data_IF_403790752489
#
_entry.id   IF_403790752489
#
_cell.length_a   1.000
_cell.length_b   1.000
_cell.length_c   1.000
_cell.angle_alpha   90.00
_cell.angle_beta   90.00
_cell.angle_gamma   90.00
#
_symmetry.space_group_name_H-M   'P 1'
#
loop_
_entity.id
_entity.type
_entity.pdbx_description
1 polymer ?
#
# COMPACT_ATOMS: atom_id res chain seq x y z
N UNK A 1 -20.25 -50.31 21.33
CA UNK A 1 -21.62 -51.27 21.44
C UNK A 1 -22.62 -50.28 20.67
N UNK A 2 -23.18 -50.41 19.05
CA UNK A 2 -24.06 -49.46 19.40
C UNK A 2 -25.54 -50.48 18.83
N UNK A 3 -26.52 -50.18 19.36
CA UNK A 3 -27.56 -50.90 19.13
C UNK A 3 -28.75 -49.85 18.75
N UNK A 4 -29.10 -49.92 17.46
CA UNK A 4 -30.49 -49.12 17.65
C UNK A 4 -31.62 -48.93 18.13
N UNK A 5 -32.38 -48.36 18.51
CA UNK A 5 -33.79 -48.33 18.99
C UNK A 5 -34.58 -46.84 18.18
N UNK A 6 -35.12 -46.61 16.75
CA UNK A 6 -36.73 -46.20 16.78
C UNK A 6 -37.08 -45.20 17.11
N UNK A 7 -37.24 -44.15 16.41
CA UNK A 7 -37.99 -42.83 16.62
C UNK A 7 -39.68 -43.60 16.80
N UNK A 8 -40.50 -43.33 17.44
CA UNK A 8 -41.77 -42.83 17.63
C UNK A 8 -42.66 -41.61 17.65
N UNK A 9 -43.64 -41.36 16.88
CA UNK A 9 -44.45 -40.38 16.72
C UNK A 9 -44.92 -39.85 18.09
N UNK A 10 -44.96 -38.51 19.09
CA UNK A 10 -46.32 -38.49 19.51
C UNK A 10 -46.21 -36.90 20.24
N UNK A 11 -47.22 -36.09 19.67
CA UNK A 11 -47.15 -34.94 20.62
C UNK A 11 -47.70 -35.01 22.36
N UNK A 12 -46.77 -33.91 23.14
CA UNK A 12 -46.94 -33.86 23.85
C UNK A 12 -46.18 -33.20 24.71
N UNK A 13 -46.74 -31.64 25.60
CA UNK A 13 -45.87 -31.42 26.63
C UNK A 13 -45.85 -31.71 27.89
N UNK A 14 -44.47 -32.24 28.70
CA UNK A 14 -44.57 -32.37 30.12
C UNK A 14 -43.83 -32.31 30.59
N UNK A 15 -42.96 -31.35 31.34
CA UNK A 15 -41.42 -31.34 32.24
C UNK A 15 -41.98 -32.02 33.06
N UNK A 16 -40.52 -32.42 33.86
CA UNK A 16 -40.29 -33.48 34.78
C UNK A 16 -38.58 -33.51 34.65
N UNK A 17 -38.12 -33.42 35.59
CA UNK A 17 -36.83 -33.29 36.39
C UNK A 17 -36.05 -34.16 36.43
N UNK A 18 -34.59 -34.37 36.00
CA UNK A 18 -33.75 -35.02 36.86
C UNK A 18 -32.22 -34.01 36.85
N UNK A 19 -32.43 -33.65 38.07
CA UNK A 19 -30.50 -33.61 38.41
C UNK A 19 -29.39 -34.36 37.83
N UNK A 20 -28.14 -34.13 37.53
CA UNK A 20 -27.05 -34.28 38.26
C UNK A 20 -25.63 -33.58 37.15
N UNK A 21 -25.45 -32.61 37.96
CA UNK A 21 -24.08 -31.49 37.33
C UNK A 21 -23.01 -32.44 36.64
N UNK A 22 -22.71 -31.27 35.92
CA UNK A 22 -21.21 -30.25 36.19
C UNK A 22 -21.19 -29.10 34.98
N UNK A 23 -21.46 -28.06 35.54
CA UNK A 23 -21.40 -27.18 34.30
C UNK A 23 -20.13 -26.66 33.66
N UNK A 24 -20.36 -26.93 32.46
CA UNK A 24 -20.08 -26.06 31.20
C UNK A 24 -20.76 -24.56 31.42
N UNK A 25 -20.03 -23.51 31.74
CA UNK A 25 -20.78 -22.37 31.23
C UNK A 25 -20.78 -21.59 30.46
N UNK A 26 -21.06 -22.14 29.26
CA UNK A 26 -21.10 -21.84 28.29
C UNK A 26 -21.89 -20.68 27.87
N UNK A 27 -21.31 -19.65 28.22
CA UNK A 27 -22.15 -18.11 28.38
C UNK A 27 -22.69 -17.81 26.41
N UNK A 28 -23.83 -18.24 26.11
CA UNK A 28 -24.63 -17.81 25.02
C UNK A 28 -25.04 -16.16 24.92
N UNK A 29 -23.94 -15.29 24.30
CA UNK A 29 -24.15 -14.22 24.42
C UNK A 29 -25.12 -14.11 23.22
N UNK A 30 -26.69 -13.45 23.48
CA UNK A 30 -27.09 -13.24 22.49
C UNK A 30 -26.90 -11.95 21.80
N UNK A 31 -26.25 -11.81 20.37
CA UNK A 31 -26.16 -10.95 19.35
C UNK A 31 -27.92 -10.27 18.97
N UNK A 32 -28.02 -8.89 19.37
CA UNK A 32 -29.78 -8.49 19.27
C UNK A 32 -29.84 -8.48 17.28
N UNK A 33 -30.94 -8.88 16.85
CA UNK A 33 -31.41 -8.91 16.32
C UNK A 33 -31.37 -7.33 14.94
N UNK A 34 -30.64 -6.56 14.19
CA UNK A 34 -31.48 -5.44 13.53
C UNK A 34 -31.83 -5.99 12.25
N UNK A 35 -32.98 -5.57 12.26
CA UNK A 35 -34.06 -5.70 11.05
C UNK A 35 -34.25 -4.16 10.49
N UNK A 36 -33.48 -3.86 9.34
CA UNK A 36 -34.23 -2.93 8.30
C UNK A 36 -35.62 -3.35 7.66
N UNK A 37 -36.97 -2.70 8.35
CA UNK A 37 -38.09 -3.08 7.14
C UNK A 37 -38.06 -2.84 5.98
N UNK A 38 -38.72 -3.89 5.35
CA UNK A 38 -38.73 -4.35 3.76
C UNK A 38 -40.27 -4.51 3.70
N UNK A 39 -41.23 -3.49 2.78
CA UNK A 39 -42.48 -3.53 2.55
C UNK A 39 -42.35 -4.96 1.86
N UNK A 40 -43.49 -6.08 2.53
CA UNK A 40 -43.87 -7.34 1.54
C UNK A 40 -44.17 -6.97 0.02
N UNK A 41 -43.79 -7.90 -0.50
CA UNK A 41 -44.37 -8.67 -1.89
C UNK A 41 -43.75 -9.74 -2.01
N UNK A 42 -43.81 -10.88 -2.69
CA UNK A 42 -44.13 -12.59 -2.89
C UNK A 42 -42.92 -12.77 -3.36
N UNK A 43 -42.55 -13.84 -3.03
CA UNK A 43 -42.23 -15.31 -3.46
C UNK A 43 -40.23 -15.18 -3.58
N UNK A 44 -39.41 -16.43 -2.96
CA UNK A 44 -38.49 -16.85 -3.56
C UNK A 44 -38.01 -17.32 -1.78
N UNK A 45 -37.64 -18.46 -1.37
CA UNK A 45 -36.84 -18.79 -0.54
C UNK A 45 -35.27 -18.93 -1.11
N UNK A 46 -34.66 -17.99 -0.56
CA UNK A 46 -33.03 -18.27 -1.29
C UNK A 46 -32.58 -17.85 0.27
N UNK A 47 -31.84 -19.03 0.72
CA UNK A 47 -31.30 -19.28 1.73
C UNK A 47 -30.09 -18.02 1.94
N UNK A 48 -29.94 -17.13 2.22
CA UNK A 48 -28.74 -15.98 2.46
C UNK A 48 -28.59 -16.55 3.96
N UNK A 49 -27.42 -17.30 4.04
CA UNK A 49 -26.47 -17.02 5.18
C UNK A 49 -26.14 -15.80 5.55
N UNK A 50 -26.91 -14.78 6.56
CA UNK A 50 -26.61 -13.58 6.60
C UNK A 50 -25.26 -13.89 7.73
N UNK A 51 -24.09 -13.45 7.69
CA UNK A 51 -23.44 -13.30 8.52
C UNK A 51 -23.53 -12.60 9.62
N UNK A 52 -23.64 -12.67 11.12
CA UNK A 52 -23.89 -12.22 12.05
C UNK A 52 -22.89 -11.26 12.13
N UNK A 53 -22.63 -9.82 12.04
CA UNK A 53 -21.89 -8.81 12.49
C UNK A 53 -22.47 -9.07 14.20
N UNK A 54 -21.24 -9.09 14.83
CA UNK A 54 -21.13 -9.33 16.20
C UNK A 54 -20.28 -8.34 17.03
N UNK A 55 -19.30 -8.17 16.18
CA UNK A 55 -18.22 -7.29 16.65
C UNK A 55 -18.12 -6.10 15.28
N UNK A 56 -17.80 -5.18 16.07
CA UNK A 56 -17.66 -3.55 15.38
C UNK A 56 -16.48 -2.89 15.58
N UNK A 57 -15.17 -2.47 15.10
CA UNK A 57 -14.41 -1.64 14.88
C UNK A 57 -14.17 -0.81 14.30
N UNK A 58 -14.38 0.80 14.52
CA UNK A 58 -14.40 1.66 13.85
C UNK A 58 -13.42 2.36 13.50
N UNK A 59 -12.94 2.73 12.46
CA UNK A 59 -12.32 3.14 12.02
C UNK A 59 -11.53 4.38 12.63
N UNK A 60 -11.83 5.39 12.97
CA UNK A 60 -11.66 6.22 13.80
C UNK A 60 -11.64 5.87 15.35
N UNK A 61 -11.93 4.63 15.77
CA UNK A 61 -11.39 3.84 17.13
C UNK A 61 -9.98 3.41 17.00
N UNK A 62 -8.78 3.55 15.60
CA UNK A 62 -7.66 3.05 15.49
C UNK A 62 -7.00 3.95 15.81
N UNK A 63 -6.34 4.50 16.35
CA UNK A 63 -5.36 5.69 17.11
C UNK A 63 -3.93 5.21 16.54
N UNK A 64 -3.27 5.84 17.02
CA UNK A 64 -1.37 5.78 16.68
C UNK A 64 -0.45 4.99 17.62
N UNK A 65 -1.55 4.49 18.46
CA UNK A 65 -1.17 3.42 19.28
C UNK A 65 -1.75 2.25 20.07
N UNK A 66 -2.70 2.16 18.66
CA UNK A 66 -3.64 0.86 18.22
C UNK A 66 -2.66 -0.01 17.92
N UNK A 67 -2.72 -1.49 18.40
CA UNK A 67 -2.00 -2.78 17.63
C UNK A 67 -2.31 -2.51 15.72
N UNK A 68 -1.14 -3.72 15.74
CA UNK A 68 -1.41 -4.19 14.39
C UNK A 68 -2.50 -5.12 14.21
N UNK A 69 -3.71 -4.92 13.35
CA UNK A 69 -4.60 -6.10 13.23
C UNK A 69 -4.90 -6.69 12.40
N UNK A 70 -4.43 -8.20 12.73
CA UNK A 70 -4.01 -9.02 11.33
C UNK A 70 -4.90 -9.95 11.86
N UNK A 71 -5.13 -10.63 10.43
CA UNK A 71 -5.70 -12.10 10.20
C UNK A 71 -4.98 -13.12 11.21
N UNK A 72 -5.89 -14.37 11.86
CA UNK A 72 -5.38 -14.69 12.99
C UNK A 72 -5.00 -16.19 11.80
N UNK A 73 -5.24 -16.38 10.95
CA UNK A 73 -5.30 -17.53 9.79
C UNK A 73 -4.30 -16.76 8.47
N UNK A 74 -3.08 -16.87 8.34
CA UNK A 74 -2.56 -16.28 7.32
C UNK A 74 -2.63 -16.87 5.77
N UNK A 75 -3.36 -16.26 4.83
CA UNK A 75 -3.20 -16.96 3.65
C UNK A 75 -2.34 -16.15 2.52
N UNK A 76 -1.12 -17.30 1.80
CA UNK A 76 -0.31 -16.55 0.69
C UNK A 76 -0.93 -15.81 0.04
N UNK A 77 -0.77 -14.75 -0.52
CA UNK A 77 -1.30 -13.93 -1.41
C UNK A 77 -2.59 -13.10 -1.30
N UNK A 78 -2.62 -12.99 0.62
CA UNK A 78 -3.57 -11.83 0.83
C UNK A 78 -3.20 -10.84 1.77
N UNK A 79 -3.62 -9.63 1.93
CA UNK A 79 -3.06 -9.09 3.08
C UNK A 79 -3.07 -9.40 4.23
N UNK A 80 -1.90 -9.76 5.20
CA UNK A 80 -2.16 -10.11 6.32
C UNK A 80 -2.87 -9.31 7.29
N UNK A 81 -3.17 -7.92 6.88
CA UNK A 81 -3.92 -7.11 7.85
C UNK A 81 -5.40 -6.92 7.74
N UNK A 82 -6.54 -7.10 8.89
CA UNK A 82 -8.07 -7.29 8.65
C UNK A 82 -8.21 -5.94 8.06
N UNK A 83 -9.11 -6.14 7.06
CA UNK A 83 -9.59 -4.93 5.97
C UNK A 83 -10.86 -4.73 6.58
N UNK A 84 -11.51 -3.55 6.50
CA UNK A 84 -13.10 -3.52 5.93
C UNK A 84 -13.81 -4.60 4.93
N UNK A 85 -14.64 -4.88 5.73
CA UNK A 85 -15.69 -6.08 4.87
C UNK A 85 -16.03 -5.86 3.19
N UNK A 86 -16.05 -4.34 3.29
CA UNK A 86 -16.67 -3.47 2.27
C UNK A 86 -15.77 -2.39 2.07
N UNK A 87 -15.11 -1.84 1.19
CA UNK A 87 -14.85 -0.56 0.59
C UNK A 87 -15.38 0.79 1.36
N UNK A 88 -16.70 0.61 1.14
CA UNK A 88 -17.52 1.57 1.60
C UNK A 88 -17.87 1.46 3.27
N UNK A 89 -17.03 0.54 3.78
CA UNK A 89 -17.39 0.20 5.31
C UNK A 89 -16.22 1.25 6.21
N UNK A 90 -16.79 2.36 7.24
CA UNK A 90 -15.66 2.87 7.93
C UNK A 90 -15.61 2.19 8.97
N UNK A 91 -15.50 0.42 9.30
CA UNK A 91 -15.39 -0.16 10.00
C UNK A 91 -15.16 -1.75 10.12
N UNK A 92 -13.98 -2.26 11.34
CA UNK A 92 -13.98 -3.66 10.82
C UNK A 92 -14.72 -4.78 11.57
N UNK A 93 -15.78 -5.41 10.89
CA UNK A 93 -16.83 -6.22 11.22
C UNK A 93 -16.09 -7.43 11.07
N UNK A 94 -16.77 -8.41 12.65
CA UNK A 94 -16.10 -9.58 12.82
C UNK A 94 -17.56 -10.04 13.55
N UNK A 95 -17.30 -11.89 13.10
CA UNK A 95 -18.80 -12.91 13.72
C UNK A 95 -18.20 -13.03 14.95
N UNK A 96 -19.56 -13.38 15.67
CA UNK A 96 -19.26 -14.17 16.91
C UNK A 96 -18.56 -15.12 17.13
N UNK A 97 -17.31 -15.02 18.11
CA UNK A 97 -16.06 -16.45 17.96
C UNK A 97 -15.33 -15.99 17.09
N UNK A 98 -15.12 -14.64 16.28
CA UNK A 98 -13.96 -14.33 14.95
C UNK A 98 -13.21 -14.17 16.01
N UNK A 99 -11.71 -14.95 15.36
CA UNK A 99 -10.23 -14.45 15.89
C UNK A 99 -9.72 -13.67 15.49
N UNK A 100 -9.16 -12.44 16.09
CA UNK A 100 -8.26 -11.72 15.48
C UNK A 100 -6.80 -11.51 16.23
N UNK A 101 -5.82 -11.58 16.20
CA UNK A 101 -4.38 -11.42 16.21
C UNK A 101 -4.09 -9.37 16.40
N UNK A 102 -3.79 -9.03 17.44
CA UNK A 102 -3.60 -8.00 17.61
C UNK A 102 -1.58 -8.27 18.05
N UNK A 103 -1.16 -7.05 17.54
CA UNK A 103 0.30 -6.97 17.69
C UNK A 103 0.84 -5.98 18.07
N UNK A 104 2.07 -5.38 18.70
CA UNK A 104 2.67 -4.65 18.49
C UNK A 104 4.21 -4.77 18.36
N UNK A 105 4.63 -4.55 16.67
CA UNK A 105 5.90 -4.43 16.48
C UNK A 105 6.81 -4.09 17.25
N UNK A 106 8.35 -4.46 16.96
CA UNK A 106 9.30 -4.29 18.08
C UNK A 106 9.08 -5.19 19.72
N UNK A 107 9.29 -6.32 19.52
CA UNK A 107 9.01 -7.37 20.34
C UNK A 107 9.80 -6.85 21.60
N UNK A 108 10.89 -6.67 21.78
CA UNK A 108 12.08 -6.45 23.15
C UNK A 108 11.37 -5.16 23.53
N UNK A 109 10.79 -3.97 22.77
CA UNK A 109 10.48 -2.45 23.53
C UNK A 109 8.94 -2.36 23.26
N UNK A 110 8.22 -2.68 23.09
CA UNK A 110 6.89 -2.70 22.53
C UNK A 110 5.87 -3.47 22.96
N UNK A 111 5.46 -3.62 24.06
CA UNK A 111 4.43 -4.48 24.69
C UNK A 111 2.70 -3.82 24.55
N UNK A 112 1.73 -5.26 24.43
CA UNK A 112 0.39 -4.53 25.12
C UNK A 112 0.48 -3.87 26.16
N UNK A 113 -0.46 -2.95 26.01
CA UNK A 113 -0.91 -2.76 27.46
C UNK A 113 -2.75 -2.62 27.43
N UNK A 114 -2.76 -3.82 28.04
CA UNK A 114 -4.14 -3.96 28.66
C UNK A 114 -4.66 -3.45 30.00
N UNK A 115 -5.42 -2.81 30.25
CA UNK A 115 -6.53 -2.64 31.56
C UNK A 115 -6.36 -3.43 32.28
N UNK A 116 -5.75 -3.66 33.45
CA UNK A 116 -6.10 -4.90 34.48
C UNK A 116 -5.86 -5.92 34.30
N UNK A 117 -4.68 -5.88 33.15
CA UNK A 117 -4.06 -7.43 32.75
C UNK A 117 -2.21 -7.52 33.36
N UNK A 118 -2.14 -8.47 33.91
CA UNK A 118 -0.46 -8.97 33.98
C UNK A 118 0.17 -9.17 32.77
N UNK A 119 -0.64 -9.48 31.87
CA UNK A 119 0.20 -9.43 30.67
C UNK A 119 1.27 -8.89 30.04
N UNK A 120 2.07 -9.26 29.87
CA UNK A 120 3.54 -8.87 29.35
C UNK A 120 3.83 -9.53 28.12
N UNK A 121 2.90 -9.22 27.61
CA UNK A 121 2.96 -10.09 25.88
C UNK A 121 3.03 -8.73 24.62
N UNK A 122 3.70 -9.20 23.47
CA UNK A 122 3.21 -8.42 22.50
C UNK A 122 2.62 -8.28 21.67
N UNK A 123 1.68 -9.62 21.64
CA UNK A 123 0.62 -10.23 20.47
C UNK A 123 -0.37 -10.78 21.60
N UNK A 124 -1.18 -10.91 21.23
CA UNK A 124 -2.62 -11.43 21.78
C UNK A 124 -3.56 -12.04 20.42
N UNK A 125 -3.82 -13.14 20.77
CA UNK A 125 -5.25 -13.73 20.46
C UNK A 125 -6.50 -12.60 20.89
N UNK A 126 -7.52 -12.10 20.47
CA UNK A 126 -8.72 -11.58 20.68
C UNK A 126 -9.98 -12.44 20.17
N UNK A 127 -10.83 -12.37 20.63
CA UNK A 127 -11.87 -13.31 20.35
C UNK A 127 -13.17 -12.54 20.44
N UNK A 128 -14.08 -11.75 19.43
CA UNK A 128 -14.85 -11.60 19.13
C UNK A 128 -16.33 -11.50 20.29
N UNK A 129 -16.91 -11.11 21.12
CA UNK A 129 -17.86 -11.40 21.98
C UNK A 129 -19.27 -10.39 21.65
N UNK A 130 -19.61 -8.91 21.65
CA UNK A 130 -19.77 -7.89 20.93
C UNK A 130 -19.39 -6.64 21.05
N UNK A 131 -20.41 -6.13 20.43
CA UNK A 131 -19.99 -4.51 20.03
C UNK A 131 -18.24 -4.11 19.51
N UNK A 132 -18.14 -3.35 20.01
CA UNK A 132 -16.36 -3.40 20.38
C UNK A 132 -15.75 -4.18 21.60
N UNK A 133 -16.12 -5.33 21.86
CA UNK A 133 -15.59 -6.04 22.98
C UNK A 133 -15.02 -7.57 23.17
N UNK A 134 -13.75 -7.38 22.92
CA UNK A 134 -13.46 -8.95 22.91
C UNK A 134 -12.93 -9.49 24.08
N UNK A 135 -12.68 -11.09 23.95
CA UNK A 135 -11.96 -11.81 24.99
C UNK A 135 -10.42 -12.09 24.83
N UNK A 136 -9.83 -11.77 25.51
CA UNK A 136 -8.80 -11.85 25.66
C UNK A 136 -7.97 -12.63 26.67
N UNK A 137 -7.43 -13.34 26.97
CA UNK A 137 -7.25 -14.99 27.69
C UNK A 137 -8.46 -14.72 28.59
N UNK A 138 -9.53 -14.76 28.18
CA UNK A 138 -10.68 -15.51 28.99
C UNK A 138 -11.48 -14.26 29.77
N UNK A 139 -10.90 -12.92 29.41
CA UNK A 139 -11.34 -11.61 30.19
C UNK A 139 -12.12 -10.73 28.66
N UNK A 140 -13.11 -10.07 29.33
CA UNK A 140 -13.52 -9.30 28.10
C UNK A 140 -13.20 -8.10 27.99
N UNK A 141 -12.71 -7.60 27.07
CA UNK A 141 -12.07 -5.79 26.92
C UNK A 141 -12.41 -5.15 25.61
N UNK A 142 -12.76 -3.48 26.24
CA UNK A 142 -13.27 -3.16 24.87
C UNK A 142 -11.65 -2.70 24.05
N UNK A 143 -12.08 -2.76 22.35
CA UNK A 143 -11.30 -2.94 21.88
C UNK A 143 -10.21 -1.39 21.96
N UNK A 144 -10.37 -0.47 22.34
CA UNK A 144 -10.08 0.86 22.72
C UNK A 144 -9.17 0.69 23.85
N UNK A 145 -9.78 -0.22 24.51
CA UNK A 145 -8.71 -0.50 25.89
C UNK A 145 -7.30 -0.76 25.15
N UNK A 146 -6.93 -1.64 24.20
CA UNK A 146 -6.18 -2.98 24.17
C UNK A 146 -5.25 -2.18 22.87
N UNK A 147 -4.05 -1.41 23.74
CA UNK A 147 -3.27 -0.14 23.16
C UNK A 147 -1.55 -0.63 23.02
N UNK A 148 -0.95 -0.34 22.20
CA UNK A 148 1.16 -0.50 22.06
C UNK A 148 1.14 0.19 22.90
N UNK A 149 2.38 -0.09 24.38
CA UNK A 149 2.67 1.23 24.83
C UNK A 149 3.77 2.17 24.05
N UNK A 150 4.15 1.67 22.18
CA UNK A 150 4.63 2.56 21.43
C UNK A 150 3.64 2.46 20.48
N UNK A 151 3.68 3.71 19.49
CA UNK A 151 3.05 3.23 18.39
C UNK A 151 3.82 2.23 17.65
N UNK A 152 3.18 1.73 16.59
CA UNK A 152 3.94 0.23 15.92
C UNK A 152 5.33 1.01 14.67
N UNK A 153 6.18 0.68 14.76
CA UNK A 153 7.03 1.29 14.46
C UNK A 153 7.32 0.15 12.42
N UNK A 154 7.48 0.76 11.36
CA UNK A 154 8.15 0.10 10.43
C UNK A 154 9.56 -0.36 10.87
N UNK A 155 10.36 -1.05 10.21
CA UNK A 155 11.78 -1.30 10.20
C UNK A 155 11.77 -1.82 8.23
N UNK A 156 13.39 -1.34 8.15
CA UNK A 156 13.89 -2.32 6.82
C UNK A 156 14.49 -3.35 7.24
N UNK A 157 14.38 -4.57 6.31
CA UNK A 157 14.63 -5.33 6.29
C UNK A 157 15.41 -5.62 4.89
N UNK A 158 16.86 -6.17 5.06
CA UNK A 158 17.65 -6.42 3.53
C UNK A 158 17.67 -7.84 3.28
N UNK A 159 17.40 -8.10 2.55
CA UNK A 159 16.94 -9.72 1.48
C UNK A 159 17.90 -9.54 0.35
N UNK A 160 19.15 -9.66 0.21
CA UNK A 160 20.19 -9.92 -0.49
C UNK A 160 19.30 -9.32 -2.37
N UNK A 161 20.19 -10.10 -3.50
CA UNK A 161 20.16 -9.07 -4.63
C UNK A 161 18.41 -9.66 -5.18
N UNK A 162 18.15 -8.33 -5.77
CA UNK A 162 16.79 -8.32 -6.16
C UNK A 162 16.91 -8.93 -7.76
N UNK A 163 18.35 -9.11 -8.10
CA UNK A 163 18.30 -9.65 -9.69
C UNK A 163 18.44 -8.93 -10.66
N UNK A 164 17.87 -7.44 -10.60
CA UNK A 164 17.79 -6.26 -11.18
C UNK A 164 19.04 -5.62 -11.20
N UNK A 165 20.01 -5.61 -12.34
CA UNK A 165 21.65 -5.01 -12.09
C UNK A 165 21.97 -5.30 -10.78
N UNK A 166 22.68 -4.04 -10.40
CA UNK A 166 23.14 -4.66 -8.86
C UNK A 166 22.14 -3.89 -7.71
N UNK A 167 21.18 -4.12 -7.76
CA UNK A 167 19.69 -4.12 -7.72
C UNK A 167 20.09 -4.92 -6.09
N UNK A 168 19.61 -3.96 -4.57
CA UNK A 168 19.57 -4.63 -3.27
C UNK A 168 17.84 -4.63 -3.06
N UNK A 169 17.87 -6.12 -2.30
CA UNK A 169 15.90 -6.43 -2.51
C UNK A 169 16.37 -6.26 -0.92
N UNK A 170 15.27 -5.33 -0.25
CA UNK A 170 14.65 -4.51 1.45
C UNK A 170 13.30 -4.94 1.03
N UNK A 171 12.88 -5.23 2.18
CA UNK A 171 11.60 -5.17 2.64
C UNK A 171 11.21 -3.93 3.86
N UNK A 172 10.26 -3.22 3.53
CA UNK A 172 9.76 -2.21 4.55
C UNK A 172 8.35 -3.29 5.30
N UNK A 173 8.72 -3.18 6.29
CA UNK A 173 7.42 -3.95 6.83
C UNK A 173 8.00 -3.68 8.77
N UNK A 174 7.22 -4.78 9.18
CA UNK A 174 6.85 -5.29 10.96
C UNK A 174 7.98 -6.22 11.55
N UNK A 175 8.45 -6.61 11.97
CA UNK A 175 9.35 -7.25 13.13
C UNK A 175 8.25 -7.72 13.90
N UNK A 176 7.71 -8.88 13.93
CA UNK A 176 6.93 -9.56 15.43
C UNK A 176 7.84 -10.94 15.26
N UNK A 177 8.25 -11.50 16.91
CA UNK A 177 8.60 -12.49 17.67
C UNK A 177 9.57 -13.33 16.57
N UNK A 178 8.60 -14.24 15.70
CA UNK A 178 8.56 -15.20 14.81
C UNK A 178 8.81 -14.71 13.59
N UNK A 179 8.41 -13.58 13.28
CA UNK A 179 8.54 -13.69 11.51
C UNK A 179 8.52 -11.91 11.20
N UNK A 180 8.79 -11.66 9.82
CA UNK A 180 8.94 -10.05 9.72
C UNK A 180 7.41 -10.03 8.79
N UNK A 181 6.90 -9.10 8.81
CA UNK A 181 5.87 -9.05 8.35
C UNK A 181 5.89 -7.71 6.98
N UNK A 182 6.74 -8.07 5.82
CA UNK A 182 6.73 -7.43 4.54
C UNK A 182 5.78 -6.64 4.29
N UNK A 183 5.57 -5.32 4.06
CA UNK A 183 4.43 -4.74 3.47
C UNK A 183 4.61 -4.19 1.93
N UNK A 184 6.33 -3.55 2.19
CA UNK A 184 6.33 -3.19 0.34
C UNK A 184 7.90 -3.65 0.53
N UNK A 185 7.92 -4.90 -1.30
CA UNK A 185 8.99 -4.88 -1.42
C UNK A 185 9.61 -3.99 -1.98
N UNK A 186 11.00 -3.60 -2.26
CA UNK A 186 11.78 -2.78 -2.87
C UNK A 186 13.06 -3.13 -3.78
N UNK A 187 13.87 -2.33 -4.88
CA UNK A 187 14.61 -3.37 -5.22
C UNK A 187 15.47 -1.88 -5.66
N UNK A 188 16.65 -1.63 -4.71
CA UNK A 188 17.21 -0.60 -4.82
C UNK A 188 18.79 -0.68 -5.14
N UNK A 189 19.02 0.43 -5.99
CA UNK A 189 20.63 0.04 -6.29
C UNK A 189 21.20 1.33 -5.66
N UNK A 190 22.37 0.74 -4.83
CA UNK A 190 22.71 1.23 -3.53
C UNK A 190 23.71 2.12 -3.78
N UNK A 191 24.76 1.91 -5.06
CA UNK A 191 25.79 2.77 -5.46
C UNK A 191 24.93 4.28 -6.76
N UNK A 192 23.86 3.80 -6.70
CA UNK A 192 23.17 5.22 -7.44
C UNK A 192 22.40 6.21 -6.68
N UNK A 193 21.91 5.72 -5.34
CA UNK A 193 20.98 6.04 -4.45
C UNK A 193 19.83 5.97 -5.08
N UNK A 194 19.36 4.71 -6.07
CA UNK A 194 17.87 4.77 -6.69
C UNK A 194 16.76 3.63 -7.01
N UNK A 195 15.93 3.64 -6.61
CA UNK A 195 15.09 2.54 -6.77
C UNK A 195 14.58 2.20 -8.12
N UNK A 196 14.49 0.99 -8.17
CA UNK A 196 14.44 0.18 -9.34
C UNK A 196 12.89 -0.06 -9.62
N UNK A 197 12.52 -0.60 -8.54
CA UNK A 197 11.26 -1.32 -8.57
C UNK A 197 10.77 -1.24 -6.88
N UNK A 198 9.61 -0.74 -6.47
CA UNK A 198 8.55 -0.83 -5.31
C UNK A 198 7.49 -2.34 -5.60
N UNK A 199 6.81 -3.25 -5.12
CA UNK A 199 5.60 -3.99 -5.15
C UNK A 199 5.37 -4.20 -3.67
N UNK A 200 3.87 -4.26 -3.97
CA UNK A 200 2.96 -4.20 -2.95
C UNK A 200 1.61 -4.94 -3.41
N UNK A 201 0.58 -4.83 -2.50
CA UNK A 201 -0.92 -5.18 -2.63
C UNK A 201 -1.36 -4.14 -2.51
N UNK A 202 -2.08 -3.38 -3.41
CA UNK A 202 -3.51 -2.37 -3.52
C UNK A 202 -4.92 -3.34 -2.73
N UNK A 203 -5.28 -2.55 -1.91
CA UNK A 203 -6.50 -3.79 -1.04
C UNK A 203 -7.63 -3.25 -1.83
N UNK A 204 -8.70 -3.98 -2.41
CA UNK A 204 -9.45 -3.13 -2.50
C UNK A 204 -10.85 -2.29 -1.57
N UNK A 205 -10.37 -2.67 -0.11
CA UNK A 205 -10.68 -1.68 0.80
C UNK A 205 -10.41 -0.76 1.09
N UNK A 206 -9.36 -0.43 0.52
CA UNK A 206 -8.67 1.33 0.55
C UNK A 206 -9.45 2.21 -0.03
N UNK A 207 -10.47 1.65 -0.65
CA UNK A 207 -11.44 3.20 -1.40
C UNK A 207 -10.81 4.87 -1.29
N UNK A 208 -11.76 5.32 -1.11
CA UNK A 208 -11.70 6.80 -0.52
C UNK A 208 -11.45 7.03 0.89
N UNK A 209 -11.25 6.57 1.69
CA UNK A 209 -10.81 6.40 3.18
C UNK A 209 -9.61 6.63 3.64
N UNK A 210 -9.79 7.91 3.87
CA UNK A 210 -7.93 8.71 4.66
C UNK A 210 -8.58 8.54 6.25
N UNK A 211 -7.97 7.13 6.92
CA UNK A 211 -7.87 6.90 7.83
C UNK A 211 -6.58 7.43 8.64
N UNK A 212 -6.39 8.75 9.13
CA UNK A 212 -5.79 9.45 9.74
C UNK A 212 -4.56 9.53 9.20
N UNK A 213 -4.41 11.37 8.59
CA UNK A 213 -3.40 11.73 7.64
C UNK A 213 -2.46 12.36 8.85
N UNK A 214 -2.55 12.18 10.22
CA UNK A 214 -1.17 12.63 11.16
C UNK A 214 -0.04 11.70 10.55
N UNK A 215 1.12 11.82 9.96
CA UNK A 215 2.19 11.24 9.87
C UNK A 215 3.05 12.68 9.86
N UNK A 216 3.22 13.48 10.78
CA UNK A 216 5.67 13.12 11.21
C UNK A 216 5.86 11.96 10.53
N UNK A 217 6.23 11.91 9.57
CA UNK A 217 6.92 10.71 9.40
C UNK A 217 8.35 11.49 8.62
N UNK A 218 9.10 11.24 9.36
CA UNK A 218 10.43 11.54 9.73
C UNK A 218 10.78 10.50 8.49
N UNK A 219 11.32 10.68 7.22
CA UNK A 219 11.93 9.60 6.48
C UNK A 219 13.36 9.63 7.44
N UNK A 220 13.72 8.21 7.51
CA UNK A 220 14.63 7.87 8.20
C UNK A 220 16.22 8.00 6.86
N UNK A 221 16.59 8.94 7.05
CA UNK A 221 17.86 8.90 5.93
C UNK A 221 19.10 7.47 6.64
N UNK A 222 18.84 6.78 7.59
CA UNK A 222 19.73 5.32 7.73
C UNK A 222 20.23 4.92 6.79
N UNK A 223 18.96 4.65 5.63
CA UNK A 223 19.31 3.76 4.39
C UNK A 223 20.06 4.85 3.05
N UNK A 224 20.17 5.79 3.30
CA UNK A 224 21.12 6.59 2.90
C UNK A 224 22.53 6.39 2.77
N UNK A 225 23.04 5.54 2.73
CA UNK A 225 24.86 5.35 3.20
C UNK A 225 25.43 7.01 3.06
N UNK A 226 26.08 6.84 3.90
CA UNK A 226 27.20 8.11 4.51
C UNK A 226 28.23 8.40 3.35
N UNK A 227 28.58 7.73 2.16
CA UNK A 227 28.91 7.83 0.95
C UNK A 227 28.03 9.04 -0.01
N UNK A 228 26.87 9.42 0.19
CA UNK A 228 26.39 10.52 -0.54
C UNK A 228 27.10 11.83 0.15
N UNK A 229 27.34 13.00 -0.98
CA UNK A 229 27.46 13.86 0.10
C UNK A 229 26.37 15.29 0.19
N UNK A 230 25.57 14.99 0.10
CA UNK A 230 23.81 15.45 0.86
C UNK A 230 23.26 14.28 1.18
N UNK A 231 22.01 14.91 2.62
CA UNK A 231 20.96 14.06 2.60
C UNK A 231 20.10 14.57 1.77
N UNK A 232 19.17 13.54 1.65
CA UNK A 232 17.92 13.79 0.82
C UNK A 232 16.97 15.43 1.07
N UNK A 233 17.19 15.85 2.42
CA UNK A 233 16.16 16.74 2.79
C UNK A 233 16.84 17.85 1.71
N UNK A 234 18.50 18.10 1.60
CA UNK A 234 19.32 19.21 1.48
C UNK A 234 19.34 19.27 -0.49
N UNK A 235 19.29 18.09 -0.99
CA UNK A 235 18.97 18.21 -2.58
C UNK A 235 17.52 17.55 -2.89
N UNK A 236 16.70 17.44 -2.30
CA UNK A 236 14.74 17.83 -2.47
C UNK A 236 15.10 19.40 -2.09
N UNK A 237 15.19 19.93 -1.68
CA UNK A 237 15.29 21.10 -1.15
C UNK A 237 15.31 22.36 -2.77
N UNK A 238 14.07 22.62 -3.11
CA UNK A 238 14.09 23.83 -4.45
C UNK A 238 15.40 24.48 -4.83
N UNK A 239 16.00 25.42 -3.33
CA UNK A 239 17.10 25.93 -3.67
C UNK A 239 18.55 25.28 -3.99
N UNK A 240 18.45 24.25 -3.76
CA UNK A 240 19.81 23.17 -4.10
C UNK A 240 19.26 22.72 -5.66
N UNK A 241 18.55 22.17 -5.65
CA UNK A 241 18.31 22.01 -6.99
C UNK A 241 18.33 22.70 -7.93
N UNK A 242 17.95 23.84 -7.40
CA UNK A 242 18.42 25.11 -8.78
C UNK A 242 20.06 25.47 -8.61
N UNK A 243 20.81 25.83 -8.18
CA UNK A 243 22.18 25.24 -7.91
C UNK A 243 22.91 24.20 -8.16
N UNK A 244 22.58 23.05 -8.41
CA UNK A 244 22.88 21.55 -9.14
C UNK A 244 22.45 21.80 -10.38
N UNK A 245 21.24 22.18 -10.91
CA UNK A 245 21.08 22.43 -12.19
C UNK A 245 21.46 23.50 -12.83
N UNK A 246 22.06 24.40 -12.45
CA UNK A 246 22.98 25.49 -12.48
C UNK A 246 24.38 25.24 -13.14
N UNK A 247 24.48 24.12 -12.23
CA UNK A 247 26.11 23.39 -12.65
C UNK A 247 25.48 22.37 -13.79
N UNK A 248 24.57 21.80 -13.69
CA UNK A 248 24.83 20.66 -14.88
C UNK A 248 24.29 21.33 -16.24
N UNK A 249 23.54 22.19 -16.16
CA UNK A 249 22.88 23.45 -17.59
C UNK A 249 23.92 24.56 -17.92
N UNK A 250 25.23 24.41 -16.85
CA UNK A 250 26.49 25.40 -17.54
C UNK A 250 25.89 26.71 -16.56
N UNK A 251 24.76 27.34 -16.51
CA UNK A 251 24.13 28.57 -15.94
C UNK A 251 23.19 28.71 -15.06
N UNK A 252 23.10 29.43 -13.84
CA UNK A 252 22.29 29.82 -13.26
C UNK A 252 21.02 30.06 -14.34
N UNK A 253 21.19 31.10 -15.19
CA UNK A 253 20.18 31.61 -16.62
C UNK A 253 19.84 30.68 -16.87
N UNK A 254 20.20 29.38 -17.18
CA UNK A 254 19.63 28.29 -18.29
C UNK A 254 18.80 27.92 -16.74
N UNK A 255 19.43 27.35 -15.80
CA UNK A 255 18.65 26.58 -14.80
C UNK A 255 17.11 27.17 -14.58
N UNK A 256 17.36 28.69 -14.01
CA UNK A 256 15.94 29.00 -14.22
C UNK A 256 14.90 29.28 -15.43
N UNK A 257 15.25 28.51 -15.74
CA UNK A 257 14.10 28.50 -17.22
C UNK A 257 13.10 27.25 -16.82
N UNK A 258 13.64 25.86 -15.70
CA UNK A 258 13.62 24.68 -15.83
C UNK A 258 12.99 24.91 -14.09
N UNK A 259 13.54 25.48 -13.34
CA UNK A 259 13.36 25.59 -12.00
C UNK A 259 13.13 26.78 -11.23
N UNK A 260 11.70 27.09 -10.56
CA UNK A 260 11.40 28.24 -10.11
C UNK A 260 10.67 27.64 -8.71
N UNK A 261 11.47 28.57 -7.33
CA UNK A 261 11.29 27.74 -6.17
C UNK A 261 10.08 28.77 -5.95
N UNK A 262 9.43 29.57 -6.37
CA UNK A 262 8.15 29.84 -5.47
C UNK A 262 6.95 29.15 -5.20
N UNK A 263 6.86 29.15 -4.15
CA UNK A 263 5.66 28.20 -3.26
C UNK A 263 4.26 27.46 -4.39
N UNK A 264 3.82 28.52 -4.77
CA UNK A 264 2.89 28.33 -6.33
C UNK A 264 3.75 27.54 -7.85
N UNK A 265 4.63 27.43 -7.30
CA UNK A 265 5.79 26.37 -8.74
C UNK A 265 5.36 25.37 -8.46
N UNK A 266 5.24 24.51 -9.89
CA UNK A 266 5.42 22.76 -9.84
C UNK A 266 6.33 22.40 -10.28
N UNK A 267 7.66 23.64 -10.70
CA UNK A 267 8.80 23.22 -11.73
C UNK A 267 10.14 23.07 -10.68
N UNK A 268 9.91 21.67 -9.64
CA UNK A 268 10.96 21.27 -9.05
C UNK A 268 10.94 19.93 -8.81
N UNK A 269 11.76 19.29 -8.50
CA UNK A 269 11.57 17.93 -8.00
C UNK A 269 11.22 17.38 -6.79
N UNK A 270 10.16 16.50 -6.67
CA UNK A 270 9.56 16.10 -5.39
C UNK A 270 9.78 14.46 -5.53
N UNK A 271 9.85 14.24 -3.55
CA UNK A 271 10.11 12.64 -3.21
C UNK A 271 8.83 11.85 -3.79
N UNK A 272 8.48 11.50 -5.12
CA UNK A 272 7.60 10.68 -5.69
C UNK A 272 7.91 9.30 -5.04
N UNK A 273 6.63 8.91 -4.05
CA UNK A 273 6.23 7.50 -3.65
C UNK A 273 6.05 6.80 -4.47
N UNK A 274 6.49 5.19 -4.60
CA UNK A 274 6.61 4.34 -5.71
C UNK A 274 5.45 3.69 -4.86
N UNK A 275 5.19 3.35 -3.86
CA UNK A 275 4.33 2.34 -3.23
C UNK A 275 3.65 4.17 -1.86
N UNK A 276 2.51 4.88 -2.80
CA UNK A 276 1.80 5.96 -1.98
C UNK A 276 1.49 5.27 -0.36
N UNK A 277 1.27 6.56 0.18
CA UNK A 277 0.45 6.26 1.60
C UNK A 277 -0.87 6.34 1.12
N UNK A 278 -1.34 6.77 0.12
CA UNK A 278 -2.45 6.73 -0.56
C UNK A 278 -3.50 5.03 -0.66
N UNK A 279 -2.68 4.52 -0.91
CA UNK A 279 -3.06 3.21 -1.18
C UNK A 279 -2.76 2.18 0.52
N UNK A 280 -2.63 2.56 1.35
CA UNK A 280 -2.70 2.10 2.55
C UNK A 280 -3.89 2.40 3.68
N UNK A 281 -4.65 1.40 4.03
CA UNK A 281 -5.85 2.09 5.46
C UNK A 281 -4.92 2.40 6.76
N UNK A 282 -4.60 1.33 7.20
CA UNK A 282 -4.04 2.46 8.69
C UNK A 282 -2.97 3.27 8.63
N UNK A 283 -2.70 3.90 9.87
CA UNK A 283 -1.77 4.64 9.93
C UNK A 283 -0.37 4.29 10.04
N UNK A 284 -0.38 3.05 10.48
CA UNK A 284 1.04 2.18 10.73
C UNK A 284 1.49 2.30 9.30
N UNK A 285 0.46 1.55 8.26
CA UNK A 285 1.04 0.97 7.13
C UNK A 285 1.61 2.39 6.65
N UNK A 286 0.73 3.73 6.40
CA UNK A 286 0.73 5.05 5.93
C UNK A 286 2.16 5.49 6.23
N UNK A 287 2.67 5.59 7.33
CA UNK A 287 4.12 5.82 8.00
C UNK A 287 5.21 4.99 7.52
N UNK A 288 5.15 3.41 7.64
CA UNK A 288 5.66 2.73 6.18
C UNK A 288 5.92 3.44 5.18
N UNK A 289 5.38 3.68 4.65
CA UNK A 289 5.63 4.53 2.77
C UNK A 289 6.25 5.56 2.95
N UNK A 290 6.77 5.77 3.87
CA UNK A 290 7.94 7.60 4.34
C UNK A 290 9.54 6.79 4.27
N UNK A 291 9.87 5.68 3.51
CA UNK A 291 11.52 5.39 3.74
C UNK A 291 12.06 6.11 2.37
N UNK A 292 12.99 6.60 2.11
CA UNK A 292 13.95 7.40 0.86
C UNK A 292 14.11 6.19 -0.05
N UNK A 293 14.46 4.65 0.44
CA UNK A 293 14.30 3.67 -0.62
C UNK A 293 12.64 3.53 -1.00
N UNK A 294 11.79 4.12 -0.75
CA UNK A 294 10.31 4.32 -1.65
C UNK A 294 9.98 5.32 -2.50
N UNK A 295 11.39 5.88 -2.82
CA UNK A 295 10.78 7.68 -3.28
C UNK A 295 11.72 7.24 -4.54
N UNK A 296 11.37 8.19 -5.51
CA UNK A 296 12.56 8.49 -6.67
C UNK A 296 11.96 9.99 -7.15
N UNK A 297 13.09 10.89 -7.81
CA UNK A 297 12.69 11.90 -8.22
C UNK A 297 11.63 12.77 -9.30
N UNK A 298 10.74 12.86 -8.73
CA UNK A 298 9.61 13.04 -10.36
C UNK A 298 9.40 14.88 -10.28
N UNK A 299 8.91 14.98 -11.59
CA UNK A 299 8.55 16.37 -11.69
C UNK A 299 7.53 16.65 -10.78
N UNK A 300 7.12 18.04 -9.75
CA UNK A 300 6.35 18.05 -9.07
C UNK A 300 4.84 18.43 -9.71
N UNK A 301 4.92 19.11 -10.85
CA UNK A 301 3.52 19.13 -12.29
C UNK A 301 2.93 18.02 -12.76
N UNK A 302 4.17 16.98 -13.33
CA UNK A 302 3.70 15.41 -13.23
C UNK A 302 3.30 14.77 -11.97
N UNK A 303 3.93 14.83 -10.59
CA UNK A 303 2.90 13.48 -9.38
C UNK A 303 1.83 14.33 -9.18
N UNK A 304 1.81 15.89 -8.79
CA UNK A 304 0.51 16.45 -8.64
C UNK A 304 -0.54 16.47 -9.98
N UNK A 305 0.27 16.03 -11.33
CA UNK A 305 -0.70 15.53 -12.51
C UNK A 305 -1.34 14.54 -12.74
N UNK A 306 -1.05 14.03 -13.83
CA UNK A 306 -1.26 12.63 -14.82
C UNK A 306 -1.14 11.35 -13.71
N UNK A 307 0.08 11.39 -12.94
CA UNK A 307 0.67 10.38 -11.96
C UNK A 307 -0.26 10.67 -10.86
N UNK A 308 -0.89 11.12 -10.09
CA UNK A 308 -1.78 11.55 -9.13
C UNK A 308 -3.14 10.83 -9.78
N UNK A 309 -3.56 11.50 -11.04
CA UNK A 309 -4.91 11.11 -11.73
C UNK A 309 -4.91 9.44 -11.95
N UNK A 310 -3.50 8.97 -12.43
CA UNK A 310 -3.57 7.27 -12.52
C UNK A 310 -3.67 6.60 -11.58
N UNK A 311 -3.32 6.92 -10.40
CA UNK A 311 -2.90 6.25 -8.78
C UNK A 311 -5.02 6.42 -8.54
N UNK A 312 -4.97 7.61 -8.48
CA UNK A 312 -6.73 7.59 -8.18
C UNK A 312 -7.71 6.76 -9.00
N UNK A 313 -7.40 6.37 -9.91
CA UNK A 313 -7.65 5.43 -10.85
C UNK A 313 -7.59 4.07 -11.05
N UNK A 314 -6.70 3.55 -10.11
CA UNK A 314 -6.03 2.33 -9.68
C UNK A 314 -7.26 1.97 -8.73
N UNK A 315 -7.18 2.89 -7.59
CA UNK A 315 -7.31 2.89 -6.19
C UNK A 315 -9.24 2.47 -6.45
N UNK A 316 -9.49 3.71 -7.20
CA UNK A 316 -11.02 3.57 -7.80
C UNK A 316 -11.11 2.39 -8.29
N UNK A 317 -10.48 1.59 -9.34
CA UNK A 317 -10.96 0.36 -9.60
C UNK A 317 -10.57 -1.09 -8.79
N UNK A 318 -9.76 -0.90 -7.83
CA UNK A 318 -9.36 -1.39 -7.32
C UNK A 318 -10.86 -2.35 -5.88
N UNK A 319 -11.06 -0.89 -5.51
CA UNK A 319 -12.70 -0.71 -5.02
C UNK A 319 -13.83 -1.09 -5.81
N UNK A 320 -14.08 -0.47 -6.62
CA UNK A 320 -14.94 -0.95 -7.72
C UNK A 320 -15.49 -2.06 -7.92
N UNK A 321 -14.26 -2.70 -8.60
CA UNK A 321 -14.12 -4.17 -9.04
C UNK A 321 -14.59 -5.61 -7.67
N UNK A 322 -14.21 -4.78 -6.32
CA UNK A 322 -13.89 -5.74 -4.85
C UNK A 322 -12.80 -6.57 -5.41
N UNK A 323 -11.65 -6.39 -5.87
CA UNK A 323 -10.27 -7.30 -6.33
C UNK A 323 -9.42 -6.32 -5.79
N UNK A 324 -8.27 -7.00 -4.84
CA UNK A 324 -7.12 -6.98 -4.93
C UNK A 324 -5.50 -7.00 -5.88
N UNK A 325 -4.98 -5.89 -5.94
CA UNK A 325 -4.35 -5.61 -7.16
C UNK A 325 -2.87 -6.15 -6.80
N UNK A 326 -2.09 -6.96 -7.69
CA UNK A 326 -0.31 -6.88 -7.49
C UNK A 326 0.02 -5.29 -7.94
N UNK A 327 0.50 -4.24 -7.35
CA UNK A 327 1.00 -3.09 -7.69
C UNK A 327 2.63 -3.37 -7.99
N UNK A 328 3.32 -2.76 -9.20
CA UNK A 328 4.64 -2.60 -9.26
C UNK A 328 4.80 -1.43 -9.92
N UNK A 329 5.39 -0.77 -8.82
CA UNK A 329 5.97 0.65 -9.29
C UNK A 329 7.35 0.73 -10.12
N UNK A 330 7.95 0.70 -11.08
CA UNK A 330 9.59 1.02 -10.89
C UNK A 330 10.01 2.67 -11.97
N UNK A 331 11.12 2.86 -12.07
CA UNK A 331 11.52 3.67 -12.58
C UNK A 331 12.48 3.45 -13.38
N UNK A 332 12.87 3.93 -14.96
CA UNK A 332 13.95 3.49 -15.90
C UNK A 332 14.60 4.75 -16.68
N UNK A 333 16.20 4.83 -16.90
CA UNK A 333 16.46 5.49 -17.18
C UNK A 333 16.70 6.97 -16.76
N UNK A 334 17.47 7.43 -17.53
CA UNK A 334 17.76 8.78 -16.71
C UNK A 334 17.20 10.15 -17.61
N UNK A 335 16.79 11.35 -17.24
CA UNK A 335 16.10 12.26 -17.95
C UNK A 335 17.10 13.47 -18.71
N UNK A 336 16.76 14.32 -19.04
CA UNK A 336 18.00 15.17 -19.65
C UNK A 336 16.77 16.53 -19.95
N UNK A 337 17.86 17.26 -19.75
CA UNK A 337 17.54 18.91 -20.19
C UNK A 337 18.71 19.69 -21.08
N UNK A 338 18.36 20.50 -22.16
CA UNK A 338 19.62 20.91 -22.67
C UNK A 338 19.80 22.33 -21.72
N UNK A 339 21.12 21.89 -21.94
CA UNK A 339 22.21 23.08 -21.35
C UNK A 339 22.26 24.16 -22.14
N UNK A 340 23.13 25.27 -21.72
CA UNK A 340 23.39 26.52 -22.24
C UNK A 340 23.78 27.05 -23.62
N UNK A 341 23.98 25.28 -24.39
CA UNK A 341 24.54 25.13 -25.76
C UNK A 341 23.69 24.49 -26.38
N UNK A 342 22.61 24.20 -25.92
CA UNK A 342 21.40 23.50 -26.12
C UNK A 342 22.08 21.92 -25.90
N UNK A 343 22.32 21.26 -25.60
CA UNK A 343 23.00 20.19 -25.67
C UNK A 343 22.36 19.34 -24.45
N UNK A 344 21.81 18.36 -24.49
CA UNK A 344 20.83 17.38 -23.49
C UNK A 344 21.87 16.88 -22.54
N UNK A 345 21.66 17.27 -21.36
CA UNK A 345 22.33 16.91 -20.08
C UNK A 345 21.84 15.73 -19.51
N UNK A 346 22.01 14.64 -18.72
CA UNK A 346 21.48 13.85 -17.48
C UNK A 346 20.98 14.42 -16.52
N UNK A 347 20.19 14.75 -15.69
CA UNK A 347 20.19 15.03 -14.15
C UNK A 347 20.10 14.21 -13.19
N UNK A 348 20.55 14.45 -12.30
CA UNK A 348 21.24 14.07 -11.08
C UNK A 348 21.09 15.12 -9.74
N UNK A 349 20.53 14.85 -8.71
CA UNK A 349 20.26 15.75 -7.54
C UNK A 349 21.30 15.43 -6.66
N UNK A 350 22.54 14.81 -6.56
CA UNK A 350 23.70 14.48 -5.84
C UNK A 350 24.72 14.07 -6.71
N UNK A 351 25.49 13.59 -5.59
CA UNK A 351 26.87 13.01 -6.27
C UNK A 351 27.33 12.35 -4.67
N UNK A 352 28.21 11.31 -4.61
CA UNK A 352 29.07 10.44 -3.77
C UNK A 352 30.12 11.32 -3.60
N UNK A 353 31.01 10.73 -2.60
CA UNK A 353 32.20 11.36 -1.82
C UNK A 353 33.28 11.34 -2.79
N UNK A 354 33.17 10.58 -4.12
CA UNK A 354 34.14 10.94 -5.09
C UNK A 354 33.82 11.61 -6.15
N UNK A 355 32.39 12.39 -6.09
CA UNK A 355 32.16 13.17 -6.98
C UNK A 355 31.33 12.83 -7.94
N UNK A 356 31.22 11.44 -8.22
CA UNK A 356 30.55 10.58 -9.23
C UNK A 356 28.58 10.50 -8.94
N UNK A 357 27.79 11.05 -9.88
CA UNK A 357 26.35 11.50 -9.97
C UNK A 357 25.47 10.68 -9.16
N UNK A 358 25.34 10.72 -7.96
CA UNK A 358 23.79 9.67 -7.84
C UNK A 358 22.53 10.65 -7.89
N UNK A 359 21.69 9.69 -7.39
CA UNK A 359 20.17 10.45 -7.37
C UNK A 359 19.80 10.42 -8.45
N UNK A 360 19.79 9.75 -9.21
CA UNK A 360 19.18 10.14 -11.30
C UNK A 360 18.11 10.48 -11.03
N UNK A 361 17.54 11.43 -11.80
CA UNK A 361 16.46 11.42 -11.97
C UNK A 361 15.33 11.16 -13.06
N UNK A 362 14.72 9.70 -12.78
CA UNK A 362 14.14 8.87 -14.01
C UNK A 362 13.89 9.74 -14.96
N UNK A 363 13.90 9.21 -16.28
CA UNK A 363 13.46 9.80 -17.19
C UNK A 363 11.78 9.09 -17.45
N UNK A 364 11.58 8.05 -16.92
CA UNK A 364 9.88 7.15 -17.21
C UNK A 364 10.13 6.79 -15.66
N UNK A 365 8.65 6.98 -14.95
CA UNK A 365 8.00 5.97 -14.00
C UNK A 365 7.29 4.95 -14.91
N UNK A 366 6.61 4.15 -14.49
CA UNK A 366 5.67 3.02 -14.78
C UNK A 366 5.33 2.17 -13.98
N UNK A 367 4.29 1.61 -13.82
CA UNK A 367 3.43 1.21 -12.85
C UNK A 367 2.52 0.01 -13.55
N UNK A 368 3.14 -1.39 -12.96
CA UNK A 368 2.47 -2.64 -13.37
C UNK A 368 1.01 -2.66 -12.52
N UNK A 369 -0.28 -2.90 -12.91
CA UNK A 369 -1.53 -3.46 -12.36
C UNK A 369 -1.83 -4.62 -12.49
N UNK A 370 -1.85 -5.68 -11.94
CA UNK A 370 -2.15 -7.22 -11.91
C UNK A 370 -3.24 -7.64 -11.13
N UNK A 371 -4.22 -7.92 -11.49
CA UNK A 371 -5.09 -9.09 -11.11
C UNK A 371 -4.44 -9.76 -11.54
N UNK A 372 -4.12 -11.10 -10.20
CA UNK A 372 -3.36 -12.14 -10.14
C UNK A 372 -4.72 -13.24 -10.54
N UNK A 373 -6.11 -13.30 -9.73
CA UNK A 373 -6.92 -14.24 -10.04
C UNK A 373 -7.68 -14.61 -11.61
N UNK A 374 -7.27 -12.66 -11.97
CA UNK A 374 -7.94 -13.30 -13.72
C UNK A 374 -7.00 -13.29 -14.34
N UNK A 375 -5.37 -13.47 -14.16
CA UNK A 375 -4.54 -13.13 -15.16
C UNK A 375 -4.59 -11.82 -15.93
N UNK A 376 -4.84 -10.51 -15.21
CA UNK A 376 -5.57 -9.68 -15.96
C UNK A 376 -4.39 -8.53 -15.89
N UNK A 377 -3.76 -7.83 -16.79
CA UNK A 377 -2.58 -6.56 -16.54
C UNK A 377 -2.32 -5.81 -17.13
N UNK A 378 -1.93 -4.80 -16.63
CA UNK A 378 -1.56 -3.24 -17.68
C UNK A 378 -0.56 -2.77 -17.48
N UNK A 379 0.52 -2.06 -18.38
CA UNK A 379 1.59 -1.61 -17.66
C UNK A 379 1.52 0.06 -17.93
N UNK A 380 1.29 0.54 -17.02
CA UNK A 380 1.09 2.02 -17.27
C UNK A 380 2.24 2.82 -17.46
N UNK A 381 2.69 4.00 -18.48
CA UNK A 381 4.06 4.67 -18.58
C UNK A 381 3.81 5.87 -18.75
N UNK A 382 4.65 6.31 -17.29
CA UNK A 382 4.25 7.97 -17.49
C UNK A 382 6.46 8.57 -17.72
N UNK A 383 5.44 9.40 -18.60
CA UNK A 383 7.62 10.18 -18.94
C UNK A 383 7.78 11.54 -17.78
N UNK A 384 8.24 11.68 -17.04
CA UNK A 384 9.08 12.52 -16.60
C UNK A 384 9.48 13.46 -16.75
N UNK A 385 9.07 13.97 -17.57
CA UNK A 385 9.92 15.70 -18.41
C UNK A 385 8.45 16.10 -18.78
N UNK A 386 8.46 17.29 -18.30
CA UNK A 386 7.44 18.21 -18.91
C UNK A 386 7.73 19.29 -19.92
N UNK A 387 9.13 19.18 -20.61
CA UNK A 387 9.76 19.87 -21.68
C UNK A 387 9.90 18.90 -22.75
N UNK A 388 9.75 17.78 -23.15
CA UNK A 388 10.41 16.82 -24.13
C UNK A 388 8.88 16.71 -24.32
N UNK A 389 8.57 17.37 -25.83
CA UNK A 389 7.34 16.95 -26.45
C UNK A 389 7.18 16.33 -27.49
N UNK A 390 8.98 15.69 -28.18
CA UNK A 390 9.06 14.79 -29.07
C UNK A 390 9.55 12.86 -29.15
N UNK A 391 7.86 12.97 -27.59
CA UNK A 391 7.99 11.29 -27.49
C UNK A 391 8.53 10.58 -28.03
N UNK A 392 8.37 10.18 -29.53
CA UNK A 392 8.53 9.09 -30.53
C UNK A 392 10.11 9.10 -30.33
N UNK A 393 10.91 10.50 -30.61
CA UNK A 393 12.12 9.84 -31.39
C UNK A 393 13.30 10.02 -30.16
N UNK A 394 12.84 10.19 -28.78
CA UNK A 394 13.43 10.45 -27.74
C UNK A 394 13.93 9.34 -27.16
N UNK A 395 13.33 8.32 -27.10
CA UNK A 395 13.66 6.47 -26.71
C UNK A 395 12.89 6.57 -26.09
N UNK A 396 11.71 6.94 -25.00
CA UNK A 396 10.85 7.12 -24.50
C UNK A 396 9.68 6.17 -24.22
N UNK A 397 9.79 5.58 -25.71
CA UNK A 397 8.08 4.74 -26.04
C UNK A 397 9.23 2.67 -25.69
N UNK A 398 8.55 2.86 -24.85
CA UNK A 398 8.98 1.32 -24.91
C UNK A 398 8.06 -0.15 -25.54
N UNK A 399 6.86 0.25 -25.50
CA UNK A 399 5.94 -0.95 -26.37
C UNK A 399 4.85 -0.37 -27.02
N UNK A 400 4.37 -0.95 -27.87
CA UNK A 400 3.05 0.03 -28.78
C UNK A 400 1.72 0.31 -27.47
N UNK A 401 1.38 1.53 -27.81
CA UNK A 401 0.23 1.97 -26.90
C UNK A 401 -0.80 1.57 -27.21
N UNK A 402 -1.05 0.58 -26.26
CA UNK A 402 -2.56 0.11 -26.28
C UNK A 402 -3.72 0.96 -25.53
N UNK A 403 -3.27 2.18 -25.09
CA UNK A 403 -4.44 2.95 -24.15
C UNK A 403 -5.52 3.07 -25.09
N UNK A 404 -6.07 2.72 -26.49
CA UNK A 404 -7.22 2.70 -26.56
C UNK A 404 -7.69 1.95 -26.80
N UNK A 405 -7.42 0.18 -26.76
CA UNK A 405 -8.27 -0.66 -26.14
C UNK A 405 -8.93 -0.39 -24.36
N UNK A 406 -8.22 0.51 -23.77
CA UNK A 406 -8.97 0.66 -22.52
C UNK A 406 -9.11 1.95 -22.27
N UNK A 407 -9.54 2.23 -23.21
CA UNK A 407 -9.94 3.83 -22.35
C UNK A 407 -10.78 4.15 -21.08
N UNK A 408 -11.58 3.20 -20.76
CA UNK A 408 -12.14 3.26 -19.35
C UNK A 408 -11.16 3.86 -18.00
N UNK A 409 -9.48 4.08 -18.56
CA UNK A 409 -9.19 4.44 -17.51
C UNK A 409 -8.97 6.16 -17.55
N UNK A 410 -9.17 6.74 -19.10
CA UNK A 410 -8.81 7.93 -19.19
C UNK A 410 -9.82 8.62 -19.42
N UNK A 411 -11.25 8.41 -19.07
CA UNK A 411 -12.55 9.23 -18.39
C UNK A 411 -12.63 10.27 -17.94
N UNK A 412 -12.08 11.46 -18.98
CA UNK A 412 -12.13 13.31 -17.97
C UNK A 412 -10.71 13.35 -18.09
N UNK A 413 -10.46 13.21 -17.94
CA UNK A 413 -8.26 13.78 -18.14
C UNK A 413 -7.71 13.75 -19.46
N UNK A 414 -6.60 14.11 -19.61
CA UNK A 414 -5.94 13.92 -20.66
C UNK A 414 -4.68 13.98 -20.41
N UNK A 415 -4.51 12.47 -20.66
CA UNK A 415 -3.25 11.72 -20.47
C UNK A 415 -2.28 11.87 -21.44
N UNK A 416 -2.11 12.59 -22.49
CA UNK A 416 -1.34 13.05 -23.26
C UNK A 416 -0.26 14.80 -22.78
N UNK A 417 -1.10 15.05 -21.99
CA UNK A 417 -0.63 16.24 -21.78
C UNK A 417 0.75 16.13 -20.77
N UNK A 418 1.76 16.77 -21.75
CA UNK A 418 3.24 16.47 -21.67
C UNK A 418 3.56 17.28 -20.37
N UNK A 419 3.27 18.45 -20.21
CA UNK A 419 3.17 19.09 -18.86
C UNK A 419 2.77 18.88 -17.34
N UNK A 420 1.54 17.79 -17.51
CA UNK A 420 1.10 17.12 -16.51
C UNK A 420 1.75 15.73 -15.95
N UNK A 421 2.79 15.32 -17.64
CA UNK A 421 3.03 13.45 -17.62
C UNK A 421 2.51 13.00 -18.46
N UNK A 422 3.38 13.06 -20.03
CA UNK A 422 2.96 12.06 -20.68
C UNK A 422 2.38 10.49 -20.28
N UNK A 423 1.36 10.09 -20.52
CA UNK A 423 0.70 8.28 -20.06
C UNK A 423 0.41 7.56 -21.15
N UNK A 424 1.03 6.66 -21.27
CA UNK A 424 0.63 5.28 -22.70
C UNK A 424 0.46 4.14 -21.81
N UNK A 425 0.15 3.09 -22.54
CA UNK A 425 -0.45 1.60 -21.80
C UNK A 425 0.74 0.46 -22.76
N UNK A 426 1.20 -0.76 -22.31
CA UNK A 426 1.45 -1.34 -22.56
C UNK A 426 1.06 -2.77 -22.11
N UNK A 427 0.81 -3.62 -22.78
CA UNK A 427 0.59 -4.94 -22.37
C UNK A 427 1.93 -5.66 -21.31
N UNK A 428 1.82 -6.70 -20.22
CA UNK A 428 2.34 -7.16 -19.49
C UNK A 428 3.70 -7.74 -20.77
N UNK A 429 2.93 -7.88 -21.32
CA UNK A 429 4.30 -9.13 -22.07
C UNK A 429 5.17 -8.80 -22.90
N UNK A 430 4.74 -7.57 -23.68
CA UNK A 430 5.52 -6.79 -24.60
C UNK A 430 6.29 -5.81 -23.72
N UNK A 431 5.80 -5.13 -22.07
CA UNK A 431 6.71 -4.31 -21.90
C UNK A 431 7.75 -5.36 -20.71
N UNK A 432 7.67 -6.26 -20.52
CA UNK A 432 8.56 -7.84 -19.95
C UNK A 432 9.47 -8.01 -21.19
N UNK A 433 9.54 -7.95 -22.69
CA UNK A 433 10.09 -8.15 -23.66
C UNK A 433 11.02 -7.16 -23.85
N UNK A 434 10.49 -5.47 -23.74
CA UNK A 434 11.81 -4.86 -24.55
C UNK A 434 11.86 -3.76 -23.15
N UNK A 435 11.44 -3.85 -22.24
CA UNK A 435 12.48 -2.77 -20.88
C UNK A 435 12.80 -2.83 -20.57
N UNK A 436 14.24 -4.16 -21.28
CA UNK A 436 15.31 -4.79 -20.40
C UNK A 436 15.48 -4.92 -18.99
N UNK A 437 14.06 -4.63 -18.75
CA UNK A 437 14.07 -5.46 -16.73
C UNK A 437 14.62 -6.83 -16.97
N UNK A 438 15.69 -7.48 -16.23
CA UNK A 438 15.36 -9.01 -16.01
C UNK A 438 16.34 -8.96 -14.80
N UNK A 439 15.59 -10.08 -13.85
CA UNK A 439 14.30 -10.63 -13.92
C UNK A 439 13.48 -9.56 -14.24
N UNK A 440 12.01 -10.03 -14.76
CA UNK A 440 10.58 -9.43 -14.98
C UNK A 440 9.68 -10.29 -14.52
N UNK A 441 9.27 -10.95 -13.01
CA UNK A 441 8.82 -12.51 -12.62
C UNK A 441 7.30 -12.52 -12.97
N UNK A 442 6.72 -11.10 -13.75
CA UNK A 442 5.55 -11.05 -13.76
C UNK A 442 4.52 -11.25 -15.33
N UNK A 443 3.94 -11.87 -15.67
CA UNK A 443 3.08 -12.42 -16.76
C UNK A 443 1.76 -12.03 -16.68
N UNK A 444 0.84 -11.49 -17.65
CA UNK A 444 -1.02 -11.40 -17.56
C UNK A 444 -0.93 -11.94 -18.90
N UNK A 445 -2.37 -13.20 -19.42
CA UNK A 445 -2.87 -13.65 -20.52
C UNK A 445 -3.82 -12.37 -20.67
N UNK A 446 -4.53 -11.91 -20.16
CA UNK A 446 -5.73 -10.73 -20.38
C UNK A 446 -5.35 -9.37 -20.52
N UNK A 447 -5.51 -8.04 -20.94
CA UNK A 447 -5.52 -7.09 -20.77
C UNK A 447 -6.56 -6.27 -19.57
N UNK A 448 -5.80 -5.70 -18.61
CA UNK A 448 -6.63 -5.03 -17.50
C UNK A 448 -7.60 -3.82 -17.97
N UNK A 449 -9.14 -4.47 -18.16
CA UNK A 449 -9.94 -3.05 -18.60
C UNK A 449 -10.49 -2.61 -17.56
#
# INVERSE_FOLDING_TARGET
>A
MCADESCGAGQGTVEGCCELGNEIVGFMYYCEKVAVPISRTTTGFSRMTRVRVCCTVHLSDISTDSPLILHHSHRKGMSPFRMPSDPSSLSLTFSSGDAVRLACPDVDNNLLAIPNSPLMVYEVIAFCIRDSTFSISGAAYNFNSVRCKLPPQSIIKEEGGCGIGNGTKYHIGFKLRRKFLGLIEVCYDTAKHSTLNAVYILSKDVGYQDVNSQTNSYISGSDFRSDNTRTPDDFYSCKNQFKTLGHILGSSIQAKKYINCNHKSKTYFDKCHLAPSDDFLFGYQKNATSYYINTAPQWKAISTGNWNILDNRIRRYASTHKVDLTIVTGTMNVTTLQDASGTERNLYLSKDLRNKSTVPVPAVFWKLVLDRPRSAGIVFVCINNPYHHDIYIRGYVICTNICNSTTSWFDGWNRLDVRLGYVYCCTVDEFRAKSRIKPFPFSARHILR
#
